data_IF_159929363910
#
_entry.id   IF_159929363910
#
_cell.length_a   1.000
_cell.length_b   1.000
_cell.length_c   1.000
_cell.angle_alpha   90.00
_cell.angle_beta   90.00
_cell.angle_gamma   90.00
#
_symmetry.space_group_name_H-M   'P 1'
#
loop_
_entity.id
_entity.type
_entity.pdbx_description
1 polymer ?
#
# COMPACT_ATOMS: atom_id res chain seq x y z
N UNK A 1 -27.52 27.52 -4.99
CA UNK A 1 -26.52 28.18 -4.24
C UNK A 1 -25.62 26.73 -3.73
N UNK A 2 -24.52 26.01 -4.93
CA UNK A 2 -24.22 24.59 -4.80
C UNK A 2 -22.85 24.87 -3.28
N UNK A 3 -23.14 23.89 -2.28
CA UNK A 3 -22.09 23.40 -1.28
C UNK A 3 -21.24 22.37 -1.72
N UNK A 4 -20.17 23.23 -1.95
CA UNK A 4 -18.34 22.23 -2.41
C UNK A 4 -18.23 21.46 -0.98
N UNK A 5 -19.05 20.04 -1.05
CA UNK A 5 -17.94 18.99 0.50
C UNK A 5 -16.47 19.49 -0.17
N UNK A 6 -15.69 19.87 -0.06
CA UNK A 6 -14.15 19.59 0.22
C UNK A 6 -13.81 18.53 1.04
N UNK A 7 -13.71 17.42 1.15
CA UNK A 7 -13.65 16.51 1.82
C UNK A 7 -11.67 16.20 1.94
N UNK A 8 -11.15 17.13 2.86
CA UNK A 8 -9.90 17.28 3.40
C UNK A 8 -9.76 15.86 3.92
N UNK A 9 -9.22 14.91 3.48
CA UNK A 9 -8.54 14.21 4.45
C UNK A 9 -6.95 14.61 5.29
N UNK A 10 -7.58 14.25 6.21
CA UNK A 10 -6.39 14.94 7.37
C UNK A 10 -5.98 13.48 8.14
N UNK A 11 -4.46 13.38 7.86
CA UNK A 11 -3.79 12.13 8.71
C UNK A 11 -3.96 12.06 9.80
N UNK A 12 -4.70 11.05 10.63
CA UNK A 12 -4.66 10.92 12.09
C UNK A 12 -3.37 11.52 12.50
N UNK A 13 -3.10 12.26 13.45
CA UNK A 13 -2.02 12.31 14.28
C UNK A 13 -1.78 11.58 15.49
N UNK A 14 -1.44 10.50 14.83
CA UNK A 14 -0.66 9.55 16.08
C UNK A 14 0.63 9.95 16.69
N UNK A 15 0.65 10.57 17.91
CA UNK A 15 2.06 11.31 18.81
C UNK A 15 2.86 9.56 18.72
N UNK A 16 3.67 9.57 17.79
CA UNK A 16 5.30 8.98 18.77
C UNK A 16 6.01 9.81 17.76
N UNK A 17 7.39 10.08 17.99
CA UNK A 17 8.42 10.86 17.21
C UNK A 17 8.82 9.54 16.13
N UNK A 18 7.96 8.75 15.43
CA UNK A 18 8.67 7.71 14.36
C UNK A 18 8.67 8.38 13.23
N UNK A 19 9.63 8.14 12.63
CA UNK A 19 9.44 8.56 11.11
C UNK A 19 8.48 7.75 10.55
N UNK A 20 7.63 7.85 9.73
CA UNK A 20 6.87 7.37 9.45
C UNK A 20 7.09 6.42 8.27
N UNK A 21 7.21 4.65 8.95
CA UNK A 21 7.92 3.60 8.34
C UNK A 21 6.53 3.33 7.53
N UNK A 22 7.31 3.54 6.35
CA UNK A 22 6.36 3.45 4.82
C UNK A 22 6.16 1.63 4.59
N UNK A 23 4.98 1.39 5.27
CA UNK A 23 4.33 0.09 5.33
C UNK A 23 4.04 -0.11 3.84
N UNK A 24 4.06 -1.73 3.69
CA UNK A 24 3.87 -2.14 2.03
C UNK A 24 2.20 -2.00 2.04
N UNK A 25 1.15 -1.59 2.94
CA UNK A 25 -0.49 -1.02 2.55
C UNK A 25 -0.64 0.21 2.34
N UNK A 26 0.56 1.48 2.72
CA UNK A 26 0.56 3.01 2.84
C UNK A 26 0.66 2.63 1.43
N UNK A 27 2.17 2.06 1.03
CA UNK A 27 2.96 2.32 -0.40
C UNK A 27 1.98 1.91 -1.47
N UNK A 28 1.15 0.77 -1.03
CA UNK A 28 0.28 0.33 -2.21
C UNK A 28 -1.00 1.75 -2.73
N UNK A 29 -1.66 2.07 -1.58
CA UNK A 29 -2.11 3.03 -1.89
C UNK A 29 -1.67 4.16 -2.25
N UNK A 30 -0.31 4.50 -1.45
CA UNK A 30 0.27 5.93 -2.58
C UNK A 30 0.31 5.89 -3.72
N UNK A 31 0.68 4.30 -4.46
CA UNK A 31 1.23 4.18 -5.78
C UNK A 31 -0.24 4.21 -6.74
N UNK A 32 -1.09 3.75 -6.06
CA UNK A 32 -2.47 3.63 -6.79
C UNK A 32 -3.36 4.99 -6.97
N UNK A 33 -2.91 5.69 -5.74
CA UNK A 33 -3.56 7.47 -5.96
C UNK A 33 -2.56 8.04 -6.96
N UNK A 34 -1.31 8.12 -6.51
CA UNK A 34 -0.64 8.53 -7.12
C UNK A 34 -0.63 8.19 -9.18
N UNK A 35 -1.50 6.81 -9.60
CA UNK A 35 -1.40 6.67 -10.79
C UNK A 35 -3.09 7.30 -11.15
N UNK A 36 -4.42 7.19 -10.15
CA UNK A 36 -5.06 8.06 -10.37
C UNK A 36 -5.03 9.58 -10.83
N UNK A 37 -4.55 10.04 -10.12
CA UNK A 37 -4.20 11.61 -10.24
C UNK A 37 -3.64 11.78 -11.37
N UNK A 38 -3.24 11.14 -11.37
CA UNK A 38 -1.72 11.39 -12.70
C UNK A 38 -2.82 11.41 -14.24
N UNK A 39 -3.70 10.26 -14.33
CA UNK A 39 -4.29 9.48 -15.32
C UNK A 39 -5.38 11.08 -15.05
N UNK A 40 -6.10 11.27 -14.12
CA UNK A 40 -7.22 12.39 -14.14
C UNK A 40 -6.83 13.80 -14.67
N UNK A 41 -5.15 13.98 -13.89
CA UNK A 41 -4.71 15.14 -14.97
C UNK A 41 -4.66 15.31 -16.29
N UNK A 42 -3.80 13.68 -16.56
CA UNK A 42 -3.79 13.86 -18.52
C UNK A 42 -4.76 13.66 -19.16
N UNK A 43 -6.10 13.19 -18.55
CA UNK A 43 -7.21 13.45 -19.51
C UNK A 43 -7.66 14.44 -19.53
N UNK A 44 -7.52 15.49 -18.14
CA UNK A 44 -7.93 16.57 -18.07
C UNK A 44 -7.21 17.57 -19.45
N UNK A 45 -5.59 17.44 -19.97
CA UNK A 45 -4.73 17.78 -21.34
C UNK A 45 -5.69 17.67 -21.84
N UNK A 46 -6.29 16.97 -22.33
CA UNK A 46 -7.16 16.47 -23.62
C UNK A 46 -7.97 17.77 -24.49
N UNK A 47 -7.22 18.68 -25.36
CA UNK A 47 -7.31 19.74 -26.49
C UNK A 47 -7.20 21.26 -25.39
N UNK A 48 -6.34 21.46 -24.26
CA UNK A 48 -5.98 22.35 -23.73
C UNK A 48 -4.36 22.74 -24.61
N UNK A 49 -4.00 24.08 -24.22
CA UNK A 49 -2.93 24.84 -25.03
C UNK A 49 -1.35 25.11 -23.85
N UNK A 50 -0.47 25.46 -24.61
CA UNK A 50 0.55 25.81 -23.60
C UNK A 50 0.95 25.65 -22.23
N UNK A 51 0.17 26.55 -21.67
CA UNK A 51 0.58 26.90 -19.94
C UNK A 51 0.00 25.75 -19.01
N UNK A 52 -1.33 25.11 -19.97
CA UNK A 52 -1.96 24.01 -18.97
C UNK A 52 -0.58 22.73 -18.54
N UNK A 53 -0.03 22.69 -19.81
CA UNK A 53 1.05 21.20 -19.99
C UNK A 53 1.95 21.60 -18.74
N UNK A 54 2.44 22.71 -18.45
CA UNK A 54 3.70 22.94 -17.13
C UNK A 54 3.03 22.66 -16.28
N UNK A 55 2.08 23.23 -15.57
CA UNK A 55 1.19 22.71 -14.48
C UNK A 55 1.30 21.53 -13.92
N UNK A 56 0.54 20.43 -15.10
CA UNK A 56 0.61 18.87 -15.32
C UNK A 56 1.90 18.39 -15.09
N UNK A 57 2.73 18.73 -16.05
CA UNK A 57 4.04 18.20 -15.99
C UNK A 57 4.57 17.99 -14.52
N UNK A 58 4.53 19.05 -13.45
CA UNK A 58 4.78 19.25 -12.70
C UNK A 58 4.01 18.56 -11.15
N UNK A 59 2.81 18.42 -11.55
CA UNK A 59 1.94 17.72 -10.96
C UNK A 59 2.76 16.02 -10.99
N UNK A 60 2.82 15.70 -12.38
CA UNK A 60 3.15 13.81 -12.57
C UNK A 60 4.21 13.67 -12.31
N UNK A 61 5.42 15.11 -12.45
CA UNK A 61 6.90 14.90 -11.64
C UNK A 61 6.77 14.57 -10.29
N UNK A 62 5.62 15.28 -9.34
CA UNK A 62 5.81 15.01 -8.36
C UNK A 62 4.90 14.16 -7.94
N UNK A 63 4.51 13.15 -8.20
CA UNK A 63 3.54 12.06 -8.30
C UNK A 63 4.77 10.83 -8.51
N UNK A 64 5.41 10.87 -9.89
CA UNK A 64 6.45 9.78 -10.12
C UNK A 64 7.65 10.11 -8.59
N UNK A 65 8.11 10.82 -8.61
CA UNK A 65 9.15 11.39 -7.03
C UNK A 65 8.33 10.49 -6.10
N UNK A 66 6.70 10.68 -5.75
CA UNK A 66 6.78 9.95 -4.65
C UNK A 66 6.58 8.20 -5.09
N UNK A 67 6.41 8.18 -6.25
CA UNK A 67 6.68 6.37 -6.48
C UNK A 67 7.32 6.15 -6.18
N UNK A 68 8.91 6.64 -6.95
CA UNK A 68 10.23 6.00 -6.96
C UNK A 68 10.93 6.07 -4.77
N UNK A 69 9.63 6.97 -4.27
CA UNK A 69 10.74 6.71 -2.91
C UNK A 69 9.67 5.51 -2.42
N UNK A 70 8.78 4.95 -2.40
CA UNK A 70 7.68 3.84 -2.15
C UNK A 70 7.74 2.31 -2.80
N UNK A 71 8.31 2.46 -3.87
CA UNK A 71 8.17 1.23 -5.08
C UNK A 71 8.87 0.35 -4.58
N UNK A 72 9.95 0.13 -3.67
CA UNK A 72 10.92 -0.64 -3.23
C UNK A 72 9.80 -1.25 -1.90
N UNK A 73 9.09 -0.52 -1.36
CA UNK A 73 8.53 -0.94 0.16
C UNK A 73 7.40 -1.49 -0.80
N UNK A 74 6.66 -1.86 -2.13
CA UNK A 74 5.39 -2.43 -2.52
C UNK A 74 5.71 -4.12 -1.77
N UNK A 75 4.35 -4.55 -1.92
CA UNK A 75 4.51 -6.39 -1.78
C UNK A 75 4.87 -6.88 -3.19
N UNK A 76 5.45 -7.93 -3.50
CA UNK A 76 6.32 -8.50 -4.20
C UNK A 76 4.96 -8.71 -5.22
N UNK A 77 3.72 -9.35 -4.84
CA UNK A 77 2.29 -9.56 -6.02
C UNK A 77 1.87 -8.08 -6.48
N UNK A 78 2.07 -6.94 -6.11
CA UNK A 78 1.16 -5.82 -6.25
C UNK A 78 1.75 -4.83 -7.55
N UNK A 79 0.65 -5.37 -8.60
CA UNK A 79 1.47 -4.74 -9.83
C UNK A 79 1.15 -3.18 -9.92
N UNK A 80 2.68 -2.47 -10.03
CA UNK A 80 2.17 -1.22 -10.27
C UNK A 80 1.31 -0.95 -12.12
N UNK A 81 0.45 0.03 -11.83
CA UNK A 81 -0.19 0.83 -13.07
C UNK A 81 0.72 1.04 -14.34
N UNK A 82 0.28 -0.07 -15.27
CA UNK A 82 1.15 -0.09 -16.29
C UNK A 82 1.18 1.58 -16.91
N UNK A 83 0.61 2.69 -17.18
CA UNK A 83 0.76 3.45 -17.44
C UNK A 83 1.51 4.55 -16.45
N UNK A 84 1.40 4.18 -15.57
CA UNK A 84 2.41 5.09 -14.43
C UNK A 84 4.19 4.41 -14.85
N UNK A 85 4.21 3.66 -15.05
CA UNK A 85 5.66 2.64 -16.04
C UNK A 85 5.54 3.54 -17.19
N UNK A 86 4.75 3.75 -17.97
CA UNK A 86 4.92 4.35 -19.29
C UNK A 86 5.53 5.81 -19.13
N UNK A 87 4.88 6.83 -18.02
CA UNK A 87 4.80 8.03 -17.91
C UNK A 87 6.55 7.96 -18.00
N UNK A 88 6.91 7.05 -16.35
CA UNK A 88 8.19 7.30 -15.90
C UNK A 88 9.23 7.15 -17.20
N UNK A 89 8.90 6.08 -18.01
CA UNK A 89 9.66 5.78 -19.15
C UNK A 89 10.07 6.78 -20.15
N UNK A 90 9.22 8.04 -20.26
CA UNK A 90 8.89 8.68 -21.55
C UNK A 90 9.13 10.30 -20.64
N UNK A 91 9.04 10.27 -19.30
CA UNK A 91 8.96 11.68 -18.73
C UNK A 91 10.42 12.06 -18.69
N UNK A 92 10.81 13.20 -19.22
CA UNK A 92 12.18 13.86 -19.38
C UNK A 92 12.29 15.17 -18.53
N UNK A 93 13.49 15.45 -18.30
CA UNK A 93 13.46 16.24 -16.49
C UNK A 93 12.47 17.48 -17.45
N UNK A 94 11.81 18.03 -16.08
CA UNK A 94 10.65 18.91 -15.94
C UNK A 94 11.60 20.28 -16.15
N UNK A 95 12.82 20.43 -16.24
CA UNK A 95 13.68 21.81 -17.01
C UNK A 95 13.14 21.32 -18.22
N UNK A 96 13.77 20.20 -18.94
CA UNK A 96 13.87 20.37 -20.05
C UNK A 96 12.79 20.68 -20.69
N UNK A 97 11.17 19.62 -20.25
CA UNK A 97 9.74 20.09 -20.30
C UNK A 97 9.30 21.33 -20.88
N UNK A 98 10.10 22.64 -19.47
CA UNK A 98 10.12 23.82 -19.64
C UNK A 98 10.76 24.59 -20.24
N UNK A 99 12.07 24.22 -20.91
CA UNK A 99 12.63 24.99 -21.97
C UNK A 99 12.74 25.11 -23.28
N UNK A 100 11.98 23.44 -23.54
CA UNK A 100 11.74 22.93 -25.00
C UNK A 100 10.06 23.49 -25.21
N UNK A 101 8.85 23.93 -24.12
CA UNK A 101 7.67 23.32 -24.00
C UNK A 101 7.25 22.14 -24.96
N UNK A 102 7.88 21.24 -25.26
CA UNK A 102 7.57 20.14 -25.69
C UNK A 102 6.92 19.18 -24.75
N UNK A 103 5.59 18.39 -25.09
CA UNK A 103 4.98 17.79 -24.30
C UNK A 103 5.72 16.64 -24.18
N UNK A 104 5.90 14.73 -23.62
CA UNK A 104 6.52 13.78 -23.38
C UNK A 104 5.68 13.16 -24.36
N UNK A 105 6.03 12.25 -25.21
CA UNK A 105 4.98 12.12 -26.26
C UNK A 105 3.79 10.96 -25.69
N UNK A 106 2.62 12.05 -25.47
CA UNK A 106 1.30 11.66 -24.39
C UNK A 106 0.61 10.51 -24.79
N UNK A 107 0.15 10.54 -26.86
CA UNK A 107 -0.18 9.10 -27.09
C UNK A 107 0.26 7.70 -26.32
N UNK A 108 1.74 7.95 -27.02
CA UNK A 108 3.16 6.86 -26.45
C UNK A 108 2.67 6.14 -25.15
N UNK A 109 2.84 7.17 -24.61
CA UNK A 109 2.53 6.62 -22.77
C UNK A 109 1.20 6.54 -22.10
N UNK A 110 -0.32 7.17 -23.01
CA UNK A 110 -1.20 6.49 -22.75
C UNK A 110 -1.89 5.21 -23.38
N UNK A 111 -1.25 4.93 -24.55
CA UNK A 111 -1.81 3.83 -24.88
C UNK A 111 -0.69 2.64 -24.88
N UNK A 112 -0.06 3.07 -23.87
CA UNK A 112 1.39 1.52 -23.37
C UNK A 112 0.66 0.41 -23.27
N UNK A 113 1.33 -0.51 -23.91
CA UNK A 113 1.12 -2.05 -23.49
C UNK A 113 2.41 -2.75 -22.66
N UNK A 114 2.19 -3.51 -22.01
CA UNK A 114 3.06 -4.55 -21.53
C UNK A 114 4.50 -4.87 -22.35
N UNK A 115 4.13 -5.09 -23.49
CA UNK A 115 5.52 -5.60 -24.53
C UNK A 115 6.07 -3.92 -24.37
N UNK A 116 5.92 -3.09 -24.24
CA UNK A 116 6.56 -1.13 -24.07
C UNK A 116 6.91 -1.35 -23.03
N UNK A 117 6.76 -2.04 -21.92
CA UNK A 117 7.49 -1.31 -20.65
C UNK A 117 8.07 -2.75 -20.28
N UNK A 118 7.78 -3.75 -20.29
CA UNK A 118 8.63 -5.02 -20.28
C UNK A 118 10.07 -5.14 -19.53
N UNK A 119 10.75 -3.96 -19.73
CA UNK A 119 11.67 -3.74 -19.40
C UNK A 119 12.07 -2.86 -18.35
N UNK A 120 11.40 -2.23 -18.09
CA UNK A 120 11.09 -1.33 -17.04
C UNK A 120 11.41 -2.50 -15.80
N UNK A 121 12.58 -1.29 -14.94
CA UNK A 121 12.82 -1.88 -13.48
C UNK A 121 11.41 -2.11 -12.28
N UNK A 122 10.83 -1.33 -12.91
CA UNK A 122 9.28 -1.59 -12.04
C UNK A 122 8.50 -2.62 -12.55
N UNK A 123 8.22 -2.49 -13.64
CA UNK A 123 7.83 -3.92 -14.12
C UNK A 123 8.30 -5.11 -14.07
N UNK A 124 9.44 -5.36 -13.89
CA UNK A 124 10.15 -6.54 -13.46
C UNK A 124 10.16 -7.18 -12.16
N UNK A 125 10.47 -5.91 -11.33
CA UNK A 125 10.03 -5.89 -10.08
C UNK A 125 8.64 -7.43 -9.19
N UNK A 126 7.99 -7.04 -10.42
CA UNK A 126 6.85 -8.13 -9.63
C UNK A 126 7.00 -9.26 -10.99
N UNK A 127 7.83 -9.71 -11.94
CA UNK A 127 7.89 -10.46 -12.94
C UNK A 127 9.38 -11.34 -12.29
N UNK A 128 9.81 -10.85 -10.91
CA UNK A 128 11.10 -11.89 -10.68
C UNK A 128 10.40 -13.38 -10.58
N UNK A 129 11.17 -14.23 -10.41
CA UNK A 129 11.07 -15.50 -9.84
C UNK A 129 10.55 -15.80 -8.10
N UNK A 130 9.98 -16.10 -7.73
CA UNK A 130 9.52 -16.64 -6.72
C UNK A 130 10.81 -16.95 -5.80
N UNK A 131 11.76 -17.54 -6.22
CA UNK A 131 12.84 -17.71 -5.66
C UNK A 131 13.85 -16.86 -5.25
N UNK A 132 13.37 -15.44 -5.97
CA UNK A 132 14.70 -14.76 -5.80
C UNK A 132 14.34 -13.75 -4.14
N UNK A 133 15.36 -13.48 -4.16
CA UNK A 133 16.23 -13.11 -2.35
C UNK A 133 15.20 -12.34 -1.64
N UNK A 134 14.39 -11.23 -3.19
CA UNK A 134 13.66 -10.21 -2.68
C UNK A 134 12.54 -10.83 -2.02
N UNK A 135 11.76 -11.53 -2.32
CA UNK A 135 10.52 -12.31 -1.83
C UNK A 135 10.53 -13.32 -0.48
N UNK A 136 12.04 -13.44 -0.22
CA UNK A 136 12.33 -14.03 1.06
C UNK A 136 12.37 -12.72 2.19
N UNK A 137 13.09 -12.00 2.00
CA UNK A 137 12.94 -10.37 2.58
C UNK A 137 11.50 -10.27 2.89
N UNK A 138 10.60 -9.81 1.75
CA UNK A 138 9.52 -9.28 1.84
C UNK A 138 8.43 -10.55 2.68
N UNK A 139 8.77 -11.68 2.90
CA UNK A 139 7.84 -12.58 3.38
C UNK A 139 8.18 -12.52 4.76
N UNK A 140 9.22 -12.29 5.39
CA UNK A 140 9.94 -12.54 6.94
C UNK A 140 9.30 -11.01 7.16
N UNK A 141 9.47 -10.32 6.49
CA UNK A 141 8.76 -8.80 7.22
C UNK A 141 7.31 -8.00 6.79
N UNK A 142 6.40 -9.26 5.87
CA UNK A 142 4.97 -9.70 6.14
C UNK A 142 4.31 -10.16 6.83
N UNK A 143 5.14 -11.41 7.41
CA UNK A 143 4.65 -12.69 7.56
C UNK A 143 4.00 -12.13 8.57
N UNK A 144 3.15 -12.89 10.16
CA UNK A 144 3.08 -12.97 11.24
C UNK A 144 4.57 -13.01 12.09
N UNK A 145 4.65 -11.88 12.58
CA UNK A 145 5.91 -11.94 13.32
C UNK A 145 5.75 -13.00 14.51
N UNK A 146 6.96 -13.76 14.69
CA UNK A 146 6.83 -14.56 15.78
C UNK A 146 6.35 -14.08 17.20
N UNK A 147 6.60 -12.69 17.03
CA UNK A 147 6.14 -11.72 18.63
C UNK A 147 4.69 -11.96 18.95
N UNK A 148 4.01 -12.08 17.83
CA UNK A 148 2.92 -11.80 18.19
C UNK A 148 1.87 -13.41 18.36
N UNK A 149 2.49 -14.60 17.97
CA UNK A 149 2.47 -16.06 19.01
C UNK A 149 2.87 -16.48 20.11
N UNK A 150 3.65 -15.20 20.28
CA UNK A 150 4.26 -15.11 21.90
C UNK A 150 3.31 -14.63 22.69
N UNK A 151 1.97 -13.67 22.73
CA UNK A 151 1.38 -12.95 23.31
C UNK A 151 -0.14 -13.49 23.39
N UNK A 152 -0.29 -14.82 22.77
CA UNK A 152 -1.70 -15.12 22.64
C UNK A 152 -1.22 -16.92 23.06
N UNK A 153 -0.65 -17.03 24.06
CA UNK A 153 -0.81 -18.55 25.14
C UNK A 153 -1.90 -18.00 25.78
N UNK A 154 -3.00 -18.92 26.16
CA UNK A 154 -3.47 -18.95 26.56
C UNK A 154 -3.06 -19.07 28.23
N UNK A 155 -3.03 -18.03 29.56
CA UNK A 155 -2.36 -18.81 30.86
C UNK A 155 -3.66 -19.78 31.16
N UNK A 156 -2.82 -20.79 31.16
CA UNK A 156 -3.26 -21.97 32.06
C UNK A 156 -4.05 -21.53 32.89
N UNK A 157 -5.17 -21.51 34.01
CA UNK A 157 -5.86 -21.57 34.90
C UNK A 157 -5.50 -22.76 35.52
N UNK A 158 -4.72 -22.60 36.58
CA UNK A 158 -4.36 -23.74 37.67
C UNK A 158 -5.80 -24.60 38.10
N UNK A 159 -5.47 -25.56 37.76
CA UNK A 159 -6.17 -26.83 38.90
C UNK A 159 -6.46 -26.38 40.34
N UNK A 160 -7.56 -25.59 40.28
CA UNK A 160 -8.40 -25.86 41.28
C UNK A 160 -7.99 -27.46 42.32
N UNK A 161 -7.04 -27.35 43.55
CA UNK A 161 -7.68 -28.85 44.08
C UNK A 161 -8.23 -28.99 45.62
N UNK A 162 -8.72 -30.36 44.69
CA UNK A 162 -9.89 -31.04 45.85
C UNK A 162 -9.08 -30.49 47.58
N UNK A 163 -9.96 -30.74 48.48
CA UNK A 163 -10.19 -31.04 50.21
C UNK A 163 -11.44 -30.81 50.45
N UNK A 164 -11.66 -31.59 51.20
CA UNK A 164 -11.80 -33.37 51.31
C UNK A 164 -12.88 -33.43 52.19
N UNK A 165 -13.31 -34.80 51.95
CA UNK A 165 -14.27 -35.49 53.10
C UNK A 165 -14.09 -35.51 54.11
N UNK A 166 -15.46 -35.46 54.88
CA UNK A 166 -16.24 -36.27 56.39
C UNK A 166 -16.87 -35.04 56.55
N UNK A 167 -18.25 -35.61 57.38
CA UNK A 167 -18.29 -37.20 58.18
C UNK A 167 -20.02 -37.67 58.22
N UNK A 168 -19.61 -38.45 58.43
CA UNK A 168 -21.45 -39.30 58.46
C UNK A 168 -22.28 -38.94 59.63
N UNK A 169 -23.51 -38.47 59.73
CA UNK A 169 -24.95 -38.55 60.43
C UNK A 169 -25.98 -38.45 59.71
N UNK A 170 -27.17 -38.92 59.88
CA UNK A 170 -27.66 -40.34 60.01
C UNK A 170 -29.13 -40.25 59.73
N UNK A 171 -29.08 -41.69 59.21
CA UNK A 171 -30.44 -42.58 59.39
C UNK A 171 -32.26 -41.75 59.38
N UNK A 172 -32.79 -41.88 58.39
CA UNK A 172 -34.46 -42.70 58.59
C UNK A 172 -35.10 -42.33 57.23
N UNK A 173 -35.46 -43.56 56.17
CA UNK A 173 -36.56 -43.52 55.72
C UNK A 173 -37.50 -43.82 56.54
N UNK A 174 -38.78 -43.97 56.48
CA UNK A 174 -39.86 -44.62 55.42
C UNK A 174 -40.67 -43.71 54.83
N UNK A 175 -41.24 -43.79 53.27
CA UNK A 175 -41.85 -44.94 52.91
C UNK A 175 -43.07 -44.79 52.89
N UNK A 176 -43.81 -45.06 51.35
CA UNK A 176 -44.82 -45.78 50.91
C UNK A 176 -46.21 -44.59 50.92
N UNK A 177 -47.03 -44.86 49.89
CA UNK A 177 -48.12 -44.38 49.68
C UNK A 177 -48.42 -42.86 49.32
#
# INVERSE_FOLDING_TARGET
MSTTNTSTFIPAQSTDNIQPVITAENAKQMVEEAARVTMQELKGLRGQDGMHWRKAAQLVWAQLGMVHTVVQHLPPAFEIPLHLIAIDMHMVDLAIIVATQTWPPFNQMMTAREADVKDHPWYRLHHQPKSHPYYKVMEELTGPSSRAEYQAQPVDKGKGKELGTDEAQGTRLPGEH
#
